data_IF_239232686319
#
_entry.id   IF_239232686319
#
_cell.length_a   1.000
_cell.length_b   1.000
_cell.length_c   1.000
_cell.angle_alpha   90.00
_cell.angle_beta   90.00
_cell.angle_gamma   90.00
#
_symmetry.space_group_name_H-M   'P 1'
#
loop_
_entity.id
_entity.type
_entity.pdbx_description
1 polymer ?
#
# COMPACT_ATOMS: atom_id res chain seq x y z
N UNK A 1 39.56 40.13 -54.61
CA UNK A 1 40.48 38.56 -54.29
C UNK A 1 39.80 38.58 -52.77
N UNK A 2 39.19 37.23 -52.21
CA UNK A 2 38.48 37.14 -51.38
C UNK A 2 39.13 37.06 -49.69
N UNK A 3 38.95 38.00 -48.62
CA UNK A 3 39.18 37.34 -47.13
C UNK A 3 37.41 37.19 -46.34
N UNK A 4 37.17 35.18 -46.00
CA UNK A 4 36.32 34.88 -45.80
C UNK A 4 36.76 35.59 -44.21
N UNK A 5 35.60 36.07 -43.94
CA UNK A 5 34.58 36.64 -42.56
C UNK A 5 34.41 35.42 -41.45
N UNK A 6 35.69 34.85 -41.01
CA UNK A 6 34.99 33.53 -39.96
C UNK A 6 34.23 33.64 -38.94
N UNK A 7 33.13 33.43 -38.98
CA UNK A 7 32.09 33.49 -37.66
C UNK A 7 32.46 32.62 -36.63
N UNK A 8 33.06 33.53 -35.45
CA UNK A 8 33.16 32.24 -34.81
C UNK A 8 31.58 32.33 -33.60
N UNK A 9 31.26 30.96 -33.69
CA UNK A 9 30.48 30.52 -32.89
C UNK A 9 30.71 30.55 -31.29
N UNK A 10 30.49 31.39 -30.71
CA UNK A 10 30.45 31.05 -29.18
C UNK A 10 29.16 30.05 -28.56
N UNK A 11 29.57 28.81 -28.45
CA UNK A 11 28.80 27.66 -28.15
C UNK A 11 28.83 27.40 -26.66
N UNK A 12 27.38 28.60 -25.93
CA UNK A 12 27.61 28.77 -24.86
C UNK A 12 26.95 27.08 -24.10
N UNK A 13 28.42 26.25 -23.46
CA UNK A 13 28.00 25.02 -22.87
C UNK A 13 26.92 25.31 -21.23
N UNK A 14 25.60 25.50 -21.47
CA UNK A 14 25.16 25.52 -19.98
C UNK A 14 25.61 24.27 -19.73
N UNK A 15 26.12 24.04 -18.34
CA UNK A 15 26.29 22.99 -17.59
C UNK A 15 24.84 22.58 -17.05
N UNK A 16 23.84 21.88 -17.55
CA UNK A 16 23.22 21.04 -17.16
C UNK A 16 23.73 20.75 -16.16
N UNK A 17 23.31 20.96 -14.81
CA UNK A 17 24.29 19.81 -13.62
C UNK A 17 22.77 18.82 -13.65
N UNK A 18 23.85 17.74 -14.44
CA UNK A 18 23.14 15.94 -14.19
C UNK A 18 23.55 15.61 -12.73
N UNK A 19 23.29 15.88 -12.07
CA UNK A 19 23.97 15.50 -11.02
C UNK A 19 22.82 14.19 -10.47
N UNK A 20 23.29 13.12 -9.76
CA UNK A 20 22.27 12.21 -9.82
C UNK A 20 21.73 12.97 -8.53
N UNK A 21 20.96 12.14 -7.87
CA UNK A 21 19.98 12.44 -6.51
C UNK A 21 21.35 11.92 -5.64
N UNK A 22 21.52 13.45 -4.86
CA UNK A 22 22.70 12.93 -4.23
C UNK A 22 22.86 13.86 -3.12
N UNK A 23 22.49 13.69 -1.79
CA UNK A 23 22.43 14.92 -0.65
C UNK A 23 21.10 14.51 -0.05
N UNK A 24 21.02 13.24 0.79
CA UNK A 24 19.54 12.59 1.09
C UNK A 24 19.40 14.02 2.54
N UNK A 25 18.47 14.52 2.89
CA UNK A 25 18.02 15.47 4.07
C UNK A 25 17.22 14.03 4.66
N UNK A 26 17.37 13.70 6.23
CA UNK A 26 16.27 13.16 6.45
C UNK A 26 15.41 14.11 7.56
N UNK A 27 14.02 14.15 6.99
CA UNK A 27 12.78 14.95 7.63
C UNK A 27 12.06 14.24 8.55
N UNK A 28 11.95 12.55 8.24
CA UNK A 28 11.17 12.13 9.16
C UNK A 28 11.42 11.03 9.36
N UNK A 29 11.48 10.20 10.46
CA UNK A 29 11.40 8.78 10.88
C UNK A 29 10.95 8.49 11.88
N UNK A 30 9.95 6.97 11.88
CA UNK A 30 9.79 6.40 13.20
C UNK A 30 10.18 6.07 13.63
N UNK A 31 10.65 6.57 14.71
CA UNK A 31 10.99 7.06 16.52
C UNK A 31 10.94 5.66 17.05
N UNK A 32 9.62 5.11 17.10
CA UNK A 32 9.27 3.82 17.72
C UNK A 32 8.11 2.86 16.68
N UNK A 33 8.64 1.47 17.36
CA UNK A 33 7.56 0.29 16.44
C UNK A 33 6.18 0.76 16.95
N UNK A 34 4.79 1.20 16.44
CA UNK A 34 3.78 1.19 17.29
C UNK A 34 3.65 -0.08 18.35
N UNK A 35 2.68 -0.68 19.10
CA UNK A 35 2.32 -1.52 19.51
C UNK A 35 3.11 -2.65 20.20
N UNK A 36 4.46 -2.41 20.14
CA UNK A 36 5.54 -2.80 20.28
C UNK A 36 6.83 -2.62 21.46
N UNK A 37 7.36 -3.39 22.11
CA UNK A 37 8.55 -3.29 22.99
C UNK A 37 9.34 -1.90 22.64
N UNK A 38 10.07 -1.05 23.51
CA UNK A 38 10.96 0.17 22.88
C UNK A 38 12.03 -0.47 22.26
N UNK A 39 12.59 -0.22 21.58
CA UNK A 39 13.76 -0.80 20.68
C UNK A 39 13.10 -2.29 20.08
N UNK A 40 12.29 -2.68 19.75
CA UNK A 40 11.73 -4.08 19.29
C UNK A 40 12.42 -3.96 18.13
N UNK A 41 13.33 -5.03 17.70
CA UNK A 41 13.46 -5.42 16.36
C UNK A 41 12.38 -5.69 15.35
N UNK A 42 12.35 -4.98 14.39
CA UNK A 42 10.97 -5.06 13.20
C UNK A 42 11.51 -4.82 11.96
N UNK A 43 11.05 -5.24 10.64
CA UNK A 43 11.37 -5.64 9.54
C UNK A 43 9.68 -4.73 8.98
N UNK A 44 10.21 -3.27 8.00
CA UNK A 44 8.89 -2.96 7.24
C UNK A 44 9.43 -2.79 6.06
N UNK A 45 8.83 -3.54 5.18
CA UNK A 45 9.51 -4.16 3.92
C UNK A 45 8.62 -3.73 2.58
N UNK A 46 7.58 -3.19 3.28
CA UNK A 46 6.27 -2.79 2.25
C UNK A 46 5.99 -0.94 2.19
N UNK A 47 5.77 -0.21 1.99
CA UNK A 47 4.82 1.01 1.60
C UNK A 47 4.55 1.39 0.26
N UNK A 48 3.26 2.03 0.77
CA UNK A 48 2.65 2.84 -0.56
C UNK A 48 2.43 4.19 -0.12
N UNK A 49 2.76 5.33 -1.40
CA UNK A 49 2.12 6.32 -0.79
C UNK A 49 1.27 7.24 -2.07
N UNK A 50 1.28 8.23 -2.22
CA UNK A 50 0.76 9.00 -2.88
C UNK A 50 -0.92 9.07 -3.07
N UNK A 51 -1.40 8.71 -2.10
CA UNK A 51 -2.55 9.04 -1.91
C UNK A 51 -3.26 10.10 -1.20
N UNK A 52 -4.46 10.62 -1.55
CA UNK A 52 -5.55 11.50 -0.40
C UNK A 52 -6.92 10.57 -0.22
N UNK A 53 -6.67 9.91 0.49
CA UNK A 53 -8.32 8.69 0.52
C UNK A 53 -8.86 9.34 1.79
N UNK A 54 -9.08 10.33 2.12
CA UNK A 54 -10.22 11.58 3.15
C UNK A 54 -10.45 12.37 2.33
N UNK A 55 -9.79 13.17 1.40
CA UNK A 55 -9.50 14.11 0.55
C UNK A 55 -10.07 15.18 1.37
N UNK A 56 -8.69 15.41 2.15
CA UNK A 56 -8.18 16.29 3.05
C UNK A 56 -7.39 17.82 2.04
N UNK A 57 -7.10 17.16 1.19
CA UNK A 57 -5.31 17.44 0.69
C UNK A 57 -4.70 17.40 1.56
N UNK A 58 -4.07 16.45 2.35
CA UNK A 58 -2.60 15.49 3.01
C UNK A 58 -2.06 14.66 2.52
N UNK A 59 -1.43 13.88 1.78
CA UNK A 59 -1.10 12.97 1.24
C UNK A 59 -0.94 12.22 2.82
N UNK A 60 -1.29 10.42 2.59
CA UNK A 60 -1.24 9.45 3.16
C UNK A 60 -0.19 8.61 2.94
N UNK A 61 0.43 8.32 3.85
CA UNK A 61 1.08 6.62 3.44
C UNK A 61 1.01 5.36 3.80
N UNK A 62 0.63 4.52 3.70
CA UNK A 62 0.47 2.88 4.48
C UNK A 62 2.20 2.23 4.47
N UNK A 63 2.27 2.12 5.50
CA UNK A 63 3.50 0.39 5.73
C UNK A 63 2.99 -0.56 7.02
N UNK A 64 3.85 -1.32 7.52
CA UNK A 64 3.42 -2.00 8.51
C UNK A 64 4.46 -3.31 8.70
N UNK A 65 4.53 -4.34 9.88
CA UNK A 65 5.07 -5.30 10.14
C UNK A 65 4.02 -6.58 9.98
N UNK A 66 4.23 -7.55 9.52
CA UNK A 66 3.56 -9.13 9.18
C UNK A 66 4.55 -10.22 9.60
N UNK A 67 5.48 -10.16 10.04
CA UNK A 67 6.65 -10.93 10.41
C UNK A 67 6.52 -11.92 11.39
N UNK A 68 5.72 -11.28 12.49
CA UNK A 68 5.28 -11.71 14.40
C UNK A 68 4.63 -12.73 14.02
N UNK A 69 4.16 -14.03 15.19
CA UNK A 69 3.42 -15.18 15.41
C UNK A 69 1.97 -14.00 15.82
N UNK A 70 1.88 -13.16 16.31
CA UNK A 70 0.77 -12.82 16.93
C UNK A 70 0.60 -11.31 16.70
N UNK A 71 1.41 -10.50 16.37
CA UNK A 71 1.39 -8.97 15.81
C UNK A 71 1.56 -8.85 14.60
N UNK A 72 0.65 -8.99 13.63
CA UNK A 72 1.08 -8.48 12.69
C UNK A 72 -0.15 -7.25 12.53
N UNK A 73 0.25 -5.92 11.86
CA UNK A 73 -0.23 -4.69 11.73
C UNK A 73 0.28 -3.95 10.75
N UNK A 74 -0.65 -3.44 9.80
CA UNK A 74 -0.37 -2.29 9.00
C UNK A 74 -0.85 -0.51 10.05
N UNK A 75 -0.23 -0.05 9.60
CA UNK A 75 -0.49 1.68 9.57
C UNK A 75 -0.58 2.55 8.40
N UNK A 76 -1.46 3.42 8.88
CA UNK A 76 -1.36 4.62 7.86
C UNK A 76 -1.04 6.06 8.81
N UNK A 77 -0.51 6.75 7.80
CA UNK A 77 0.20 7.90 8.22
C UNK A 77 -0.42 9.04 7.37
N UNK A 78 -0.43 9.76 7.39
CA UNK A 78 -0.82 10.93 6.90
C UNK A 78 -0.21 12.30 7.32
N UNK A 79 -0.04 13.49 6.42
CA UNK A 79 1.15 14.34 6.35
C UNK A 79 -0.06 15.66 7.68
N UNK A 80 0.65 15.96 8.32
CA UNK A 80 -0.12 17.30 9.56
C UNK A 80 1.04 18.54 8.94
N UNK A 81 1.21 18.59 8.18
CA UNK A 81 2.17 19.92 7.45
C UNK A 81 4.00 19.50 6.51
N UNK A 82 4.22 20.69 6.64
CA UNK A 82 5.88 20.17 6.09
C UNK A 82 6.45 19.17 6.78
N UNK A 83 6.70 18.20 6.23
CA UNK A 83 7.44 17.08 6.99
C UNK A 83 7.06 16.59 8.43
N UNK A 84 6.18 16.56 8.16
CA UNK A 84 5.43 16.49 9.93
C UNK A 84 4.08 15.24 9.55
N UNK A 85 4.40 14.07 10.30
CA UNK A 85 3.48 12.73 9.93
C UNK A 85 3.11 12.30 11.49
N UNK A 86 2.14 11.88 11.06
CA UNK A 86 0.96 10.85 12.14
C UNK A 86 0.66 9.78 11.82
N UNK A 87 0.60 8.98 13.17
CA UNK A 87 -0.27 7.87 12.43
C UNK A 87 -1.89 8.18 13.12
N UNK A 88 -2.81 7.90 11.32
CA UNK A 88 -3.97 8.20 12.05
C UNK A 88 -5.24 6.96 11.82
N UNK A 89 -4.73 6.14 11.01
CA UNK A 89 -4.94 4.44 11.47
C UNK A 89 -4.64 3.29 11.47
N UNK A 90 -5.02 2.49 11.39
CA UNK A 90 -4.02 0.70 12.14
C UNK A 90 -5.00 -0.37 11.52
N UNK A 91 -4.81 -1.30 11.34
CA UNK A 91 -5.47 -3.06 11.40
C UNK A 91 -4.35 -3.60 12.03
N UNK A 92 -4.72 -4.40 12.66
CA UNK A 92 -3.98 -5.77 13.09
C UNK A 92 -4.92 -6.95 13.05
N UNK A 93 -4.11 -7.68 11.96
CA UNK A 93 -4.51 -8.94 11.42
C UNK A 93 -5.00 -10.16 12.49
N UNK A 94 -5.49 -10.90 12.36
CA UNK A 94 -5.94 -11.74 14.07
C UNK A 94 -5.54 -12.95 12.96
N UNK A 95 -4.58 -13.25 12.22
CA UNK A 95 -3.88 -14.39 12.19
C UNK A 95 -2.51 -14.24 12.03
N UNK A 96 -1.61 -15.58 12.30
CA UNK A 96 -0.71 -15.53 11.98
C UNK A 96 0.04 -16.06 10.74
N UNK A 97 0.64 -15.33 10.13
CA UNK A 97 1.32 -15.34 9.02
C UNK A 97 2.86 -15.38 8.69
N UNK A 98 3.00 -15.91 7.34
CA UNK A 98 4.66 -16.14 7.40
C UNK A 98 5.07 -15.48 6.11
N UNK A 99 5.21 -14.21 5.86
CA UNK A 99 5.80 -13.49 5.27
C UNK A 99 5.14 -11.97 4.87
N UNK A 100 5.04 -10.51 4.31
CA UNK A 100 5.12 -9.53 4.44
C UNK A 100 3.42 -9.92 3.32
N UNK A 101 2.93 -8.73 4.33
CA UNK A 101 1.42 -7.79 3.45
C UNK A 101 1.59 -7.71 2.16
N UNK A 102 0.17 -8.02 1.18
CA UNK A 102 0.65 -6.98 0.39
C UNK A 102 -0.76 -5.98 0.13
N UNK A 103 -0.62 -5.04 -0.13
CA UNK A 103 -1.60 -3.68 -0.19
C UNK A 103 -2.15 -2.69 -1.81
N UNK A 104 -2.87 -2.62 -1.71
CA UNK A 104 -3.15 -1.55 -2.98
C UNK A 104 -4.23 -0.99 -2.50
N UNK A 105 -3.96 0.16 -2.83
CA UNK A 105 -5.31 1.47 -2.64
C UNK A 105 -6.32 2.14 -4.07
N UNK A 106 -7.35 2.49 -3.92
CA UNK A 106 -7.99 2.62 -4.92
C UNK A 106 -9.31 2.60 -4.88
N UNK A 107 -10.11 2.91 -5.77
CA UNK A 107 -11.65 2.69 -6.07
C UNK A 107 -12.24 1.50 -6.60
N UNK A 108 -12.13 0.87 -5.70
CA UNK A 108 -12.45 -0.87 -6.59
C UNK A 108 -13.89 -1.31 -7.26
N UNK A 109 -14.73 -0.51 -6.13
CA UNK A 109 -16.06 -1.06 -6.85
C UNK A 109 -16.65 0.33 -7.71
N UNK A 110 -15.83 1.22 -7.73
CA UNK A 110 -16.54 2.34 -8.66
C UNK A 110 -17.25 3.03 -7.82
N UNK A 111 -17.42 3.66 -7.18
CA UNK A 111 -18.75 4.25 -6.31
C UNK A 111 -18.15 5.86 -6.19
N UNK A 112 -17.14 5.79 -6.06
CA UNK A 112 -15.63 7.14 -5.85
C UNK A 112 -15.17 7.31 -5.03
N UNK A 113 -15.28 6.36 -3.90
CA UNK A 113 -14.51 6.36 -2.77
C UNK A 113 -13.32 5.17 -2.88
N UNK A 114 -12.56 5.67 -2.21
CA UNK A 114 -11.03 4.65 -2.18
C UNK A 114 -11.10 4.08 -0.93
N UNK A 115 -11.02 2.58 -1.41
CA UNK A 115 -10.34 1.29 -0.70
C UNK A 115 -9.08 1.31 0.02
N UNK A 116 -8.65 0.88 0.82
CA UNK A 116 -7.86 -0.09 1.09
C UNK A 116 -7.82 -1.46 1.06
N UNK A 117 -6.52 -2.19 0.10
CA UNK A 117 -6.84 -3.54 -0.01
C UNK A 117 -5.74 -4.05 0.64
N UNK A 118 -5.67 -4.97 1.20
CA UNK A 118 -4.93 -5.62 1.92
C UNK A 118 -5.00 -7.12 1.92
N UNK A 119 -3.13 -7.67 1.22
CA UNK A 119 -3.60 -9.44 1.06
C UNK A 119 -2.77 -10.04 3.01
N UNK A 120 -3.22 -10.56 3.12
CA UNK A 120 -2.33 -11.56 4.26
C UNK A 120 -2.06 -13.13 3.60
N UNK A 121 -0.69 -13.14 3.71
CA UNK A 121 0.10 -14.93 3.56
C UNK A 121 -0.19 -15.53 4.83
N UNK A 122 -1.22 -15.68 5.01
CA UNK A 122 -1.65 -15.94 6.54
C UNK A 122 -1.09 -17.70 6.43
N UNK A 123 -1.22 -18.23 7.34
CA UNK A 123 -0.50 -19.61 7.68
C UNK A 123 -1.97 -20.87 7.37
N UNK A 124 -1.26 -21.05 6.65
CA UNK A 124 -2.79 -22.33 6.82
C UNK A 124 -2.87 -23.81 7.96
N UNK A 125 -1.56 -24.18 8.53
CA UNK A 125 -1.37 -24.57 9.40
C UNK A 125 -2.51 -24.23 10.71
N UNK A 126 -2.63 -23.01 10.84
CA UNK A 126 -3.51 -22.43 11.99
C UNK A 126 -5.19 -22.23 11.51
N UNK A 127 -5.13 -22.10 10.48
CA UNK A 127 -6.82 -21.68 9.65
C UNK A 127 -6.75 -22.61 8.52
N UNK A 128 -7.20 -23.53 8.38
CA UNK A 128 -7.73 -24.67 7.25
C UNK A 128 -7.80 -24.01 5.67
N UNK A 129 -8.88 -23.00 5.66
CA UNK A 129 -9.00 -21.72 4.85
C UNK A 129 -9.01 -20.10 5.25
N UNK A 130 -8.39 -19.61 5.45
CA UNK A 130 -8.47 -18.24 5.39
C UNK A 130 -8.56 -17.16 4.61
N UNK A 131 -9.40 -15.90 5.59
CA UNK A 131 -9.29 -14.69 4.15
C UNK A 131 -8.10 -14.69 3.77
N UNK A 132 -8.23 -14.39 2.09
CA UNK A 132 -7.01 -13.84 1.40
C UNK A 132 -6.66 -12.09 1.34
N UNK A 133 -7.67 -11.73 1.45
CA UNK A 133 -8.36 -10.24 1.23
C UNK A 133 -8.76 -9.69 2.05
N UNK A 134 -8.53 -8.23 2.58
CA UNK A 134 -9.37 -8.00 3.27
C UNK A 134 -9.73 -6.30 2.84
N UNK A 135 -10.75 -5.41 2.90
CA UNK A 135 -11.32 -4.49 2.04
C UNK A 135 -11.12 -3.81 3.20
N UNK A 136 -11.24 -2.45 2.92
CA UNK A 136 -11.20 -1.29 4.23
C UNK A 136 -12.19 -0.48 3.40
N UNK A 137 -13.45 0.22 3.08
CA UNK A 137 -13.81 1.58 2.49
C UNK A 137 -14.14 2.62 3.45
N UNK A 138 -13.48 3.58 3.17
CA UNK A 138 -13.80 5.26 3.85
C UNK A 138 -15.09 5.49 4.20
N UNK A 139 -15.53 6.09 5.37
CA UNK A 139 -16.78 6.24 6.04
C UNK A 139 -17.17 7.85 5.82
N UNK A 140 -16.32 8.29 4.56
CA UNK A 140 -17.11 9.20 3.96
C UNK A 140 -16.42 10.54 4.47
N UNK A 141 -15.94 10.62 5.66
CA UNK A 141 -15.93 11.97 6.05
C UNK A 141 -14.87 12.30 6.44
N UNK A 142 -14.07 13.62 5.97
CA UNK A 142 -13.09 13.89 5.60
C UNK A 142 -12.16 14.62 6.96
N UNK A 143 -11.21 13.60 7.25
CA UNK A 143 -10.34 13.89 8.32
C UNK A 143 -10.67 13.09 9.71
N UNK A 144 -11.27 12.35 9.63
CA UNK A 144 -11.66 11.48 10.31
C UNK A 144 -10.73 10.46 10.51
N UNK A 145 -10.55 9.49 9.06
CA UNK A 145 -9.23 8.71 8.60
C UNK A 145 -10.11 7.19 8.77
N UNK A 146 -11.17 7.19 8.73
CA UNK A 146 -11.73 6.17 9.20
C UNK A 146 -12.16 5.28 8.04
N UNK A 147 -11.73 4.18 8.23
CA UNK A 147 -11.60 3.04 6.96
C UNK A 147 -12.41 1.67 7.90
N UNK A 148 -13.23 1.30 7.11
CA UNK A 148 -13.67 -0.69 7.49
C UNK A 148 -14.90 -0.04 8.50
N UNK A 149 -15.51 -1.39 9.11
CA UNK A 149 -16.45 -1.23 10.10
C UNK A 149 -15.99 -0.66 11.52
N UNK A 150 -16.23 0.44 11.94
CA UNK A 150 -16.04 0.75 13.29
C UNK A 150 -16.80 -0.22 14.38
N UNK A 151 -15.83 -0.15 15.45
CA UNK A 151 -16.36 -1.32 16.43
C UNK A 151 -16.58 -0.29 17.59
N UNK A 152 -17.51 -0.81 18.39
CA UNK A 152 -17.16 -0.09 20.02
C UNK A 152 -15.79 0.26 21.04
N UNK A 153 -14.75 -0.52 20.42
CA UNK A 153 -13.58 -0.51 20.99
C UNK A 153 -12.48 0.34 20.09
N UNK A 154 -13.04 1.39 19.50
CA UNK A 154 -12.48 1.76 18.65
C UNK A 154 -11.68 1.38 16.90
N UNK A 155 -11.46 -0.20 17.41
CA UNK A 155 -10.94 -0.72 16.26
C UNK A 155 -12.09 -1.22 15.28
N UNK A 156 -11.33 -1.53 13.93
CA UNK A 156 -12.23 -1.61 12.44
C UNK A 156 -11.48 -2.97 11.78
N UNK A 157 -13.02 -3.49 11.68
CA UNK A 157 -13.18 -4.68 10.95
C UNK A 157 -13.12 -4.49 9.40
N UNK A 158 -13.09 -4.98 8.71
CA UNK A 158 -12.84 -5.24 7.06
C UNK A 158 -14.45 -4.40 6.90
N UNK A 159 -14.60 -4.03 5.65
CA UNK A 159 -15.58 -3.97 4.78
C UNK A 159 -16.27 -5.02 4.26
N UNK A 160 -14.73 -6.23 3.54
CA UNK A 160 -15.25 -7.26 2.85
C UNK A 160 -13.91 -8.36 2.87
N UNK A 161 -14.53 -9.61 3.29
CA UNK A 161 -13.25 -10.06 2.89
C UNK A 161 -13.22 -11.21 1.82
N UNK A 162 -12.08 -11.58 1.14
CA UNK A 162 -12.62 -12.61 0.14
C UNK A 162 -11.54 -13.85 0.23
N UNK A 163 -11.88 -15.61 -0.29
CA UNK A 163 -11.09 -16.56 -0.24
C UNK A 163 -10.15 -16.69 -1.56
N UNK A 164 -11.13 -15.81 -2.74
CA UNK A 164 -11.00 -16.65 -4.34
C UNK A 164 -11.08 -18.15 -4.75
N UNK A 165 -12.16 -18.45 -3.75
CA UNK A 165 -12.34 -20.07 -3.73
C UNK A 165 -11.34 -21.04 -3.87
N UNK A 166 -10.28 -20.67 -3.20
CA UNK A 166 -8.90 -21.31 -2.69
C UNK A 166 -9.36 -22.41 -2.12
N UNK A 167 -8.67 -23.65 -2.67
CA UNK A 167 -9.00 -24.79 -1.47
C UNK A 167 -7.99 -24.80 -0.39
N UNK A 168 -8.58 -25.88 0.49
CA UNK A 168 -8.08 -25.87 1.75
C UNK A 168 -6.76 -26.22 1.96
N UNK A 169 -6.12 -25.98 2.59
CA UNK A 169 -4.78 -25.90 3.30
C UNK A 169 -3.64 -25.49 2.36
N UNK A 170 -4.41 -24.52 1.24
CA UNK A 170 -3.79 -24.13 0.27
C UNK A 170 -3.12 -22.60 0.58
N UNK A 171 -1.25 -22.80 0.70
CA UNK A 171 -1.21 -21.05 0.45
C UNK A 171 -1.24 -20.90 -0.48
N UNK A 172 -1.67 -19.59 -0.34
CA UNK A 172 -2.10 -18.61 -1.48
C UNK A 172 -1.44 -17.15 -1.02
N UNK A 173 -0.73 -16.50 -1.29
CA UNK A 173 0.06 -15.21 -1.13
C UNK A 173 -0.36 -14.24 -1.85
N UNK A 174 -1.17 -13.18 -1.54
CA UNK A 174 -1.25 -12.09 -2.61
C UNK A 174 -0.61 -10.90 -1.50
N UNK A 175 0.75 -10.63 -2.80
CA UNK A 175 1.75 -9.69 -2.30
C UNK A 175 2.01 -8.36 -2.96
N UNK A 176 1.68 -8.61 -4.27
CA UNK A 176 2.01 -7.30 -5.47
C UNK A 176 0.56 -6.43 -5.63
N UNK A 177 0.06 -5.85 -5.70
CA UNK A 177 -1.34 -5.40 -5.38
C UNK A 177 -1.50 -4.37 -6.47
N UNK A 178 -2.38 -3.89 -7.54
CA UNK A 178 -2.86 -2.81 -7.60
C UNK A 178 -4.47 -2.94 -8.13
N UNK A 179 -4.92 -1.43 -8.58
CA UNK A 179 -6.33 -1.45 -8.57
C UNK A 179 -6.23 -0.35 -9.48
N UNK A 180 -6.81 -0.84 -10.60
CA UNK A 180 -7.18 0.15 -12.04
C UNK A 180 -8.58 -0.42 -13.25
N UNK A 181 -8.60 -0.14 -13.86
CA UNK A 181 -9.38 -0.31 -14.98
C UNK A 181 -8.64 -0.89 -15.95
N UNK A 182 -8.30 -2.07 -16.15
CA UNK A 182 -6.73 -2.36 -16.87
C UNK A 182 -7.55 -2.99 -18.55
N UNK A 183 -8.75 -3.13 -18.04
CA UNK A 183 -9.57 -3.76 -20.02
C UNK A 183 -10.39 -2.29 -20.10
N UNK A 184 -10.43 -1.16 -19.76
CA UNK A 184 -11.08 -0.06 -19.59
C UNK A 184 -12.66 -0.31 -20.21
N UNK A 185 -12.95 -1.22 -19.21
CA UNK A 185 -14.73 -1.01 -19.04
C UNK A 185 -15.17 -0.16 -18.46
N UNK A 186 -14.62 0.81 -17.74
CA UNK A 186 -14.99 1.25 -16.41
C UNK A 186 -15.43 0.75 -15.13
N UNK A 187 -14.72 -0.47 -15.21
CA UNK A 187 -14.54 -1.30 -13.71
C UNK A 187 -13.27 -1.26 -13.49
N UNK A 188 -13.12 -0.90 -12.06
CA UNK A 188 -11.31 -1.18 -11.65
C UNK A 188 -11.41 -2.43 -10.92
N UNK A 189 -9.97 -2.70 -11.94
CA UNK A 189 -9.93 -4.22 -11.55
C UNK A 189 -8.90 -4.73 -10.10
N UNK A 190 -8.97 -5.09 -9.26
CA UNK A 190 -7.83 -5.71 -8.49
C UNK A 190 -6.70 -6.72 -9.29
N UNK A 191 -5.73 -6.50 -9.52
CA UNK A 191 -4.66 -6.85 -10.45
C UNK A 191 -3.35 -7.40 -9.23
N UNK A 192 -2.82 -8.65 -9.12
CA UNK A 192 -2.18 -9.46 -7.94
C UNK A 192 -1.36 -10.31 -8.79
N UNK A 193 -0.50 -10.29 -8.15
CA UNK A 193 1.08 -11.66 -8.39
C UNK A 193 1.00 -12.02 -6.85
N UNK A 194 1.02 -13.39 -6.95
CA UNK A 194 0.93 -14.36 -6.27
C UNK A 194 2.02 -15.20 -5.80
N UNK A 195 2.25 -15.24 -4.29
CA UNK A 195 3.39 -16.24 -4.33
C UNK A 195 2.81 -17.54 -3.79
N UNK A 196 3.40 -19.04 -4.46
CA UNK A 196 2.21 -19.86 -4.36
C UNK A 196 1.00 -20.41 -5.12
N UNK A 197 1.14 -19.21 -6.10
CA UNK A 197 -0.15 -19.46 -7.00
C UNK A 197 -0.27 -21.05 -7.24
N UNK A 198 -1.06 -21.26 -7.69
CA UNK A 198 -1.53 -22.48 -8.11
C UNK A 198 -3.23 -22.63 -9.06
N UNK A 199 -2.71 -23.37 -10.29
CA UNK A 199 -4.04 -23.70 -11.31
C UNK A 199 -3.74 -22.53 -12.15
N UNK A 200 -3.19 -21.59 -12.14
CA UNK A 200 -2.73 -20.77 -13.24
C UNK A 200 -3.19 -19.45 -12.75
N UNK A 201 -3.06 -19.29 -11.20
CA UNK A 201 -3.35 -18.22 -10.55
C UNK A 201 -2.08 -17.24 -10.09
N UNK A 202 -0.87 -17.48 -10.25
CA UNK A 202 0.26 -16.60 -10.42
C UNK A 202 -0.08 -15.16 -10.40
N UNK A 203 -0.63 -14.85 -11.28
CA UNK A 203 -1.30 -13.24 -11.36
C UNK A 203 -2.63 -13.66 -11.31
N UNK A 204 -3.54 -13.40 -10.69
CA UNK A 204 -5.34 -12.96 -11.00
C UNK A 204 -5.70 -11.51 -10.99
N UNK A 205 -6.60 -11.01 -11.92
CA UNK A 205 -6.92 -10.00 -11.80
C UNK A 205 -8.90 -10.36 -11.70
N UNK A 206 -9.59 -9.83 -11.30
CA UNK A 206 -10.64 -9.40 -10.05
C UNK A 206 -11.30 -8.23 -10.31
N UNK A 207 -12.62 -8.02 -10.52
CA UNK A 207 -13.35 -6.61 -10.01
C UNK A 207 -14.19 -7.53 -9.20
N UNK A 208 -15.06 -6.20 -8.22
CA UNK A 208 -16.20 -6.31 -7.59
C UNK A 208 -17.44 -6.33 -8.11
N UNK A 209 -18.39 -6.64 -8.20
CA UNK A 209 -19.42 -6.74 -9.04
C UNK A 209 -20.56 -5.90 -8.74
#
# INVERSE_FOLDING_TARGET
MNRKLKSIIYILFATVNLFAQSGWNEVWNLQQVPFQQENAVSEYAKVIAGFDTDNDGFGEFITGYTDFIDSNYIFMYEATGDNSYEMVWYFKFPYECDSWFGVAVGDLDNDGISEIVLGLPTKTTVLTNPPRIFVFEWNEVQGENKYGKEQTDGSFLPSSTTRFDVEDNMEWFPYSMKIEDVDKDNKNELVLGIRSGSRGREVLIASVS
#
